data_IF_185894737610
#
_entry.id   IF_185894737610
#
_cell.length_a   1.000
_cell.length_b   1.000
_cell.length_c   1.000
_cell.angle_alpha   90.00
_cell.angle_beta   90.00
_cell.angle_gamma   90.00
#
_symmetry.space_group_name_H-M   'P 1'
#
loop_
_entity.id
_entity.type
_entity.pdbx_description
1 polymer ?
#
# COMPACT_ATOMS: atom_id res chain seq x y z
N UNK A 1 -37.82 15.70 -10.65
CA UNK A 1 -37.73 14.77 -10.88
C UNK A 1 -37.11 14.23 -9.92
N UNK A 2 -37.12 13.62 -8.40
CA UNK A 2 -36.56 13.26 -7.92
C UNK A 2 -35.70 12.04 -7.44
N UNK A 3 -35.41 11.42 -9.04
CA UNK A 3 -34.35 10.31 -9.62
C UNK A 3 -33.55 11.10 -10.03
N UNK A 4 -33.75 12.09 -10.52
CA UNK A 4 -32.35 13.03 -11.15
C UNK A 4 -31.45 13.43 -9.79
N UNK A 5 -32.13 13.78 -8.72
CA UNK A 5 -31.41 14.19 -7.36
C UNK A 5 -30.43 13.45 -6.94
N UNK A 6 -31.06 11.64 -7.26
CA UNK A 6 -30.42 10.80 -6.47
C UNK A 6 -29.04 10.73 -7.46
N UNK A 7 -29.95 10.63 -8.87
CA UNK A 7 -28.19 10.12 -9.43
C UNK A 7 -27.10 11.21 -9.51
N UNK A 8 -27.67 12.11 -9.37
CA UNK A 8 -26.60 13.26 -8.91
C UNK A 8 -25.91 12.72 -7.68
N UNK A 9 -26.83 12.72 -6.72
CA UNK A 9 -26.34 12.43 -5.27
C UNK A 9 -25.50 10.87 -5.35
N UNK A 10 -25.41 10.28 -5.99
CA UNK A 10 -24.74 8.41 -6.18
C UNK A 10 -23.23 8.89 -7.63
N UNK A 11 -23.28 9.89 -8.13
CA UNK A 11 -22.24 10.23 -9.12
C UNK A 11 -21.02 10.92 -8.32
N UNK A 12 -21.83 11.92 -7.49
CA UNK A 12 -20.78 12.53 -6.47
C UNK A 12 -20.07 12.00 -5.36
N UNK A 13 -20.90 10.64 -4.50
CA UNK A 13 -19.88 9.61 -4.33
C UNK A 13 -19.31 8.82 -4.99
N UNK A 14 -19.59 8.41 -6.05
CA UNK A 14 -18.60 7.35 -7.09
C UNK A 14 -17.61 8.28 -7.26
N UNK A 15 -18.04 9.96 -7.70
CA UNK A 15 -16.29 10.14 -8.00
C UNK A 15 -15.15 10.84 -6.86
N UNK A 16 -15.98 11.61 -5.53
CA UNK A 16 -15.40 11.88 -4.61
C UNK A 16 -15.13 10.73 -3.59
N UNK A 17 -15.67 9.78 -2.94
CA UNK A 17 -15.15 8.97 -1.99
C UNK A 17 -14.75 7.58 -2.85
N UNK A 18 -14.80 7.28 -4.15
CA UNK A 18 -14.12 6.27 -5.01
C UNK A 18 -13.17 5.97 -5.39
N UNK A 19 -13.68 7.35 -6.35
CA UNK A 19 -12.51 7.30 -7.45
C UNK A 19 -11.12 8.22 -6.92
N UNK A 20 -11.76 9.52 -6.34
CA UNK A 20 -10.36 10.23 -6.43
C UNK A 20 -9.63 9.62 -5.56
N UNK A 21 -9.87 9.39 -4.35
CA UNK A 21 -9.18 8.69 -3.13
C UNK A 21 -7.75 7.86 -3.90
N UNK A 22 -8.68 6.73 -4.92
CA UNK A 22 -7.85 5.64 -5.79
C UNK A 22 -6.56 6.30 -6.57
N UNK A 23 -7.14 7.38 -7.89
CA UNK A 23 -6.69 8.13 -8.30
C UNK A 23 -5.26 8.38 -7.81
N UNK A 24 -5.71 9.33 -6.74
CA UNK A 24 -4.43 10.01 -6.14
C UNK A 24 -3.58 8.86 -5.94
N UNK A 25 -4.19 7.68 -4.87
CA UNK A 25 -2.97 6.96 -4.51
C UNK A 25 -2.32 5.78 -5.53
N UNK A 26 -3.30 6.07 -6.58
CA UNK A 26 -2.08 5.13 -7.69
C UNK A 26 -1.11 5.87 -8.05
N UNK A 27 -1.64 7.83 -8.77
CA UNK A 27 -0.52 8.63 -9.03
C UNK A 27 0.25 8.54 -7.84
N UNK A 28 0.30 8.72 -6.37
CA UNK A 28 1.47 8.69 -5.40
C UNK A 28 2.25 7.26 -5.63
N UNK A 29 1.63 6.04 -5.93
CA UNK A 29 2.51 4.81 -5.93
C UNK A 29 3.76 4.88 -6.85
N UNK A 30 2.93 5.13 -7.83
CA UNK A 30 3.60 5.16 -9.32
C UNK A 30 4.58 5.68 -9.56
N UNK A 31 4.67 7.52 -9.20
CA UNK A 31 5.62 8.18 -9.00
C UNK A 31 6.54 7.66 -7.74
N UNK A 32 6.06 7.58 -7.08
CA UNK A 32 7.31 6.59 -5.51
C UNK A 32 8.32 5.24 -6.32
N UNK A 33 7.52 4.32 -7.55
CA UNK A 33 8.08 3.31 -8.03
C UNK A 33 9.24 3.42 -9.17
N UNK A 34 8.42 5.24 -9.62
CA UNK A 34 9.49 5.65 -11.16
C UNK A 34 10.65 5.61 -10.61
N UNK A 35 10.84 6.55 -9.17
CA UNK A 35 11.84 6.83 -8.53
C UNK A 35 13.27 6.28 -7.84
N UNK A 36 12.09 4.98 -7.38
CA UNK A 36 12.86 4.09 -6.90
C UNK A 36 13.39 2.78 -7.79
N UNK A 37 12.91 2.93 -9.31
CA UNK A 37 13.33 2.60 -10.40
C UNK A 37 14.80 3.26 -10.95
N UNK A 38 14.62 3.86 -11.10
CA UNK A 38 15.21 5.24 -11.40
C UNK A 38 16.95 5.45 -10.40
N UNK A 39 16.30 5.19 -9.51
CA UNK A 39 17.53 5.02 -8.05
C UNK A 39 18.87 3.81 -8.49
N UNK A 40 17.84 2.85 -8.45
CA UNK A 40 18.30 1.41 -8.76
C UNK A 40 18.89 1.13 -9.83
N UNK A 41 18.53 1.68 -11.11
CA UNK A 41 18.94 1.34 -12.22
C UNK A 41 20.50 2.26 -12.49
N UNK A 42 20.15 3.22 -12.01
CA UNK A 42 21.64 4.42 -11.86
C UNK A 42 22.33 3.73 -10.83
N UNK A 43 21.91 3.47 -9.50
CA UNK A 43 23.14 2.64 -8.75
C UNK A 43 23.71 1.30 -9.05
N UNK A 44 23.12 0.47 -9.76
CA UNK A 44 23.75 -0.32 -10.27
C UNK A 44 24.05 -0.53 -11.55
N UNK A 45 23.54 0.81 -12.73
CA UNK A 45 23.98 0.77 -13.93
C UNK A 45 23.43 -0.10 -14.81
N UNK A 46 22.42 -1.02 -14.02
CA UNK A 46 22.31 -2.00 -14.73
C UNK A 46 20.48 -1.37 -15.09
N UNK A 47 20.35 -1.56 -16.52
CA UNK A 47 18.46 -0.59 -16.76
C UNK A 47 17.60 -2.15 -16.47
N UNK A 48 18.13 -3.56 -15.70
CA UNK A 48 17.41 -4.09 -15.82
C UNK A 48 16.83 -4.54 -14.46
N UNK A 49 17.67 -3.51 -13.45
CA UNK A 49 17.53 -3.89 -11.75
C UNK A 49 15.97 -3.26 -11.16
N UNK A 50 15.54 -4.06 -10.40
CA UNK A 50 14.01 -3.67 -10.33
C UNK A 50 14.33 -3.23 -8.77
N UNK A 51 13.74 -2.19 -8.03
CA UNK A 51 13.76 -2.63 -6.68
C UNK A 51 12.82 -3.44 -6.06
N UNK A 52 12.29 -4.44 -6.81
CA UNK A 52 11.16 -5.34 -6.19
C UNK A 52 12.05 -6.75 -5.74
N UNK A 53 13.26 -6.93 -6.40
CA UNK A 53 14.41 -7.65 -6.54
C UNK A 53 15.18 -8.27 -4.92
N UNK A 54 15.24 -6.98 -4.47
CA UNK A 54 15.99 -7.02 -3.02
C UNK A 54 15.23 -7.58 -1.80
N UNK A 55 13.61 -7.71 -2.02
CA UNK A 55 13.09 -8.45 -1.12
C UNK A 55 12.10 -8.01 0.16
N UNK A 56 12.11 -6.55 -0.51
CA UNK A 56 11.34 -5.64 0.19
C UNK A 56 9.46 -6.08 0.29
N UNK A 57 9.32 -6.81 -1.05
CA UNK A 57 8.01 -7.16 -1.65
C UNK A 57 7.55 -8.46 -0.75
N UNK A 58 8.82 -8.81 -0.39
CA UNK A 58 8.42 -9.86 0.36
C UNK A 58 8.57 -9.85 2.13
N UNK A 59 8.97 -8.77 2.53
CA UNK A 59 9.07 -8.38 3.87
C UNK A 59 7.81 -7.60 4.04
N UNK A 60 7.08 -6.91 3.26
CA UNK A 60 6.11 -6.61 2.98
C UNK A 60 4.82 -7.21 2.99
N UNK A 61 4.86 -8.72 2.56
CA UNK A 61 3.80 -9.07 2.38
C UNK A 61 3.87 -10.39 3.49
N UNK A 62 5.06 -10.50 4.14
CA UNK A 62 5.35 -11.44 5.55
C UNK A 62 4.59 -10.56 6.26
N UNK A 63 4.67 -9.06 6.40
CA UNK A 63 3.80 -8.57 7.67
C UNK A 63 2.54 -8.32 6.78
N UNK A 64 1.97 -8.04 6.18
CA UNK A 64 0.67 -8.21 5.93
C UNK A 64 -0.51 -8.88 6.01
N UNK A 65 0.59 -9.99 5.65
CA UNK A 65 -0.65 -12.31 5.85
C UNK A 65 -0.20 -12.25 7.72
N UNK A 66 0.99 -11.48 8.37
CA UNK A 66 0.77 -11.79 9.67
C UNK A 66 -0.23 -11.04 10.54
N UNK A 67 -0.81 -9.45 9.71
CA UNK A 67 -1.95 -9.43 10.72
C UNK A 67 -3.08 -9.97 9.69
N UNK A 68 -2.89 -10.49 8.87
CA UNK A 68 -4.69 -11.00 8.12
C UNK A 68 -4.60 -12.74 8.76
N UNK A 69 -3.68 -13.18 9.16
CA UNK A 69 -3.64 -14.25 9.67
C UNK A 69 -3.69 -14.76 11.32
N UNK A 70 -2.88 -13.90 12.35
CA UNK A 70 -2.44 -13.82 13.20
C UNK A 70 -3.30 -12.80 14.16
N UNK A 71 -4.37 -11.63 13.51
CA UNK A 71 -4.44 -10.18 13.86
C UNK A 71 -5.80 -10.32 14.44
N UNK A 72 -6.35 -11.61 14.89
CA UNK A 72 -7.33 -12.37 15.53
C UNK A 72 -6.96 -12.97 16.94
N UNK A 73 -5.78 -13.22 16.57
CA UNK A 73 -5.37 -14.25 17.50
C UNK A 73 -4.01 -13.66 18.60
N UNK A 74 -3.04 -13.98 18.03
CA UNK A 74 -1.71 -13.56 18.93
C UNK A 74 -1.26 -11.63 18.71
N UNK A 75 -2.07 -11.53 17.52
CA UNK A 75 -1.82 -9.98 17.24
C UNK A 75 -3.18 -9.48 17.29
N UNK A 76 -4.28 -10.18 17.89
CA UNK A 76 -4.91 -9.05 18.40
C UNK A 76 -5.40 -7.71 19.09
N UNK A 77 -3.93 -7.36 20.61
CA UNK A 77 -3.85 -6.23 20.71
C UNK A 77 -3.57 -5.38 20.02
N UNK A 78 -2.17 -5.20 18.84
CA UNK A 78 -2.26 -4.95 17.77
C UNK A 78 -3.30 -4.63 17.31
N UNK A 79 -4.28 -5.09 16.61
CA UNK A 79 -4.98 -5.11 15.56
C UNK A 79 -5.77 -3.80 16.10
N UNK A 80 -6.28 -4.17 17.08
CA UNK A 80 -7.17 -3.30 18.40
C UNK A 80 -7.13 -2.25 18.58
N UNK A 81 -5.34 -2.12 18.81
CA UNK A 81 -4.90 -0.74 18.73
C UNK A 81 -4.60 0.18 17.65
N UNK A 82 -4.36 -0.15 16.48
CA UNK A 82 -3.97 0.57 14.95
C UNK A 82 -5.50 0.29 14.26
N UNK A 83 -6.37 -0.51 14.67
CA UNK A 83 -7.87 -0.77 13.84
C UNK A 83 -7.16 -1.14 12.19
N UNK A 84 -7.84 -0.37 11.24
CA UNK A 84 -7.64 -0.27 9.67
C UNK A 84 -6.12 0.48 9.58
N UNK A 85 -5.70 0.78 9.95
CA UNK A 85 -4.28 1.36 9.59
C UNK A 85 -3.15 0.13 10.13
N UNK A 86 -3.39 -0.71 10.96
CA UNK A 86 -2.42 -2.30 11.35
C UNK A 86 -1.99 -2.71 9.86
N UNK A 87 -3.24 -3.33 9.37
CA UNK A 87 -2.84 -4.07 7.94
C UNK A 87 -1.26 -3.06 7.11
N UNK A 88 -1.47 -1.52 6.75
CA UNK A 88 -0.66 -0.92 6.04
C UNK A 88 0.36 -1.10 7.35
N UNK A 89 0.60 -0.30 8.14
CA UNK A 89 1.75 -0.24 8.85
C UNK A 89 2.42 -1.79 9.12
N UNK A 90 2.18 -2.99 9.81
CA UNK A 90 2.96 -4.13 9.39
C UNK A 90 3.34 -4.39 8.25
N UNK A 91 3.01 -4.44 7.12
CA UNK A 91 3.19 -4.27 5.32
C UNK A 91 4.54 -3.32 5.24
N UNK A 92 4.28 -2.08 5.79
CA UNK A 92 5.24 -1.00 6.02
C UNK A 92 6.58 -1.43 6.41
N UNK A 93 6.34 -1.47 7.63
CA UNK A 93 7.50 -2.09 8.80
C UNK A 93 8.00 -3.52 8.36
N UNK A 94 6.89 -4.36 7.87
CA UNK A 94 7.83 -5.73 7.42
C UNK A 94 8.68 -5.42 6.41
N UNK A 95 8.68 -4.50 5.62
CA UNK A 95 9.52 -4.02 4.46
C UNK A 95 10.66 -3.57 4.56
N UNK A 96 10.15 -2.79 5.77
CA UNK A 96 11.32 -1.51 6.00
C UNK A 96 12.62 -2.16 6.77
N UNK A 97 11.57 -3.45 7.83
CA UNK A 97 12.71 -4.25 7.96
C UNK A 97 13.50 -5.72 7.82
N UNK A 98 13.44 -5.71 6.38
CA UNK A 98 14.08 -7.07 5.52
C UNK A 98 15.17 -6.00 4.53
N UNK A 99 14.80 -4.96 4.49
CA UNK A 99 15.21 -4.02 3.73
C UNK A 99 16.83 -3.20 4.61
N UNK A 100 16.59 -3.09 5.84
CA UNK A 100 17.28 -3.14 6.97
C UNK A 100 18.29 -4.35 7.16
N UNK A 101 18.07 -5.20 7.31
CA UNK A 101 18.46 -6.77 7.16
C UNK A 101 19.67 -6.80 6.32
N UNK A 102 19.31 -6.24 5.08
CA UNK A 102 20.09 -6.85 3.78
C UNK A 102 21.23 -5.60 3.49
#
# INVERSE_FOLDING_TARGET
VPADAALAARDRLIVYDIRMPRVLLGVLIGAALAVCGAVMQGLFRNPLADPGLIGVSAGSSLGAVAIIVLGTTWLAPFTLAFGTLGLPLAAFFGGLAVTLLL
#
